data_IF_433281988168
#
_entry.id   IF_433281988168
#
_cell.length_a   1.000
_cell.length_b   1.000
_cell.length_c   1.000
_cell.angle_alpha   90.00
_cell.angle_beta   90.00
_cell.angle_gamma   90.00
#
_symmetry.space_group_name_H-M   'P 1'
#
loop_
_entity.id
_entity.type
_entity.pdbx_description
1 polymer ?
#
# COMPACT_ATOMS: atom_id res chain seq x y z
N UNK A 1 -18.55 16.38 3.99
CA UNK A 1 -19.01 14.90 3.10
C UNK A 1 -17.89 13.66 3.33
N UNK A 2 -17.99 13.12 4.09
CA UNK A 2 -17.42 12.06 4.05
C UNK A 2 -18.32 10.85 3.81
N UNK A 3 -17.70 9.76 2.74
CA UNK A 3 -17.72 8.86 2.61
C UNK A 3 -17.37 7.55 3.28
N UNK A 4 -18.29 7.16 4.21
CA UNK A 4 -17.81 5.73 5.03
C UNK A 4 -17.90 4.86 4.18
N UNK A 5 -16.51 4.06 3.87
CA UNK A 5 -16.78 2.68 3.25
C UNK A 5 -16.87 1.63 3.93
N UNK A 6 -17.91 1.32 4.75
CA UNK A 6 -18.00 0.07 5.17
C UNK A 6 -18.70 -0.60 4.61
N UNK A 7 -17.60 -2.00 4.49
CA UNK A 7 -18.59 -2.95 3.74
C UNK A 7 -17.63 -3.36 2.40
N UNK A 8 -16.24 -3.38 2.75
CA UNK A 8 -15.70 -4.14 1.27
C UNK A 8 -14.52 -5.31 2.04
N UNK A 9 -14.47 -6.10 1.67
CA UNK A 9 -13.46 -7.41 1.77
C UNK A 9 -11.91 -7.03 1.36
N UNK A 10 -11.90 -5.73 0.87
CA UNK A 10 -10.34 -5.09 0.57
C UNK A 10 -9.97 -4.88 2.29
N UNK A 11 -8.47 -5.09 2.09
CA UNK A 11 -8.04 -4.85 3.09
C UNK A 11 -7.60 -3.51 3.14
N UNK A 12 -8.65 -2.67 4.24
CA UNK A 12 -8.54 -1.30 4.25
C UNK A 12 -7.22 -0.95 4.77
N UNK A 13 -6.39 -0.29 3.84
CA UNK A 13 -5.28 0.27 4.11
C UNK A 13 -5.50 1.63 4.54
N UNK A 14 -5.88 1.72 5.83
CA UNK A 14 -6.66 2.78 6.00
C UNK A 14 -5.43 3.76 7.55
N UNK A 15 -5.16 4.38 6.53
CA UNK A 15 -3.77 5.97 8.08
C UNK A 15 -4.73 6.27 8.76
N UNK A 16 -4.79 6.80 9.81
CA UNK A 16 -5.27 7.31 10.34
C UNK A 16 -5.29 8.76 11.31
N UNK A 17 -4.98 9.94 11.61
CA UNK A 17 -4.39 10.88 12.59
C UNK A 17 -5.07 10.80 13.69
N UNK A 18 -3.99 10.20 15.06
CA UNK A 18 -4.15 11.10 15.94
C UNK A 18 -3.77 11.58 16.94
N UNK A 19 -4.71 12.59 17.92
CA UNK A 19 -3.56 13.33 18.59
C UNK A 19 -3.15 12.64 19.40
N UNK A 20 -1.89 12.92 20.29
CA UNK A 20 -1.13 12.51 21.38
C UNK A 20 -0.87 13.89 22.18
N UNK A 21 -0.77 14.31 23.01
CA UNK A 21 -0.36 15.52 24.12
C UNK A 21 0.21 16.83 23.52
N UNK A 22 -1.12 17.05 22.32
CA UNK A 22 -0.98 18.27 21.90
C UNK A 22 -0.13 17.95 20.25
N UNK A 23 -0.19 17.06 19.58
CA UNK A 23 1.08 16.39 18.75
C UNK A 23 0.38 15.41 17.90
N UNK A 24 0.21 15.58 16.56
CA UNK A 24 0.03 14.93 15.54
C UNK A 24 0.59 13.47 14.95
N UNK A 25 0.22 12.51 15.25
CA UNK A 25 0.53 11.28 14.89
C UNK A 25 -0.38 10.47 13.99
N UNK A 26 0.57 9.85 12.84
CA UNK A 26 -0.36 8.69 11.73
C UNK A 26 -0.49 7.39 12.71
N UNK A 27 -1.61 6.53 12.40
CA UNK A 27 -1.58 5.81 12.72
C UNK A 27 -2.21 5.12 11.81
N UNK A 28 -1.23 3.95 11.61
CA UNK A 28 -1.35 2.61 10.60
C UNK A 28 -2.30 1.89 10.77
N UNK A 29 -3.44 0.96 9.99
CA UNK A 29 -3.76 -0.03 9.86
C UNK A 29 -2.77 -1.59 10.59
N UNK A 30 -3.21 -2.33 11.58
CA UNK A 30 -2.50 -3.40 11.74
C UNK A 30 -2.27 -4.56 10.64
N UNK A 31 -3.12 -4.75 9.63
CA UNK A 31 -3.04 -5.02 8.58
C UNK A 31 -1.23 -5.04 7.76
N UNK A 32 -0.70 -3.62 7.48
CA UNK A 32 -0.07 -3.57 7.27
C UNK A 32 1.45 -3.68 7.88
N UNK A 33 1.26 -4.66 9.19
CA UNK A 33 2.62 -4.36 9.73
C UNK A 33 2.21 -6.03 10.77
N UNK A 34 1.67 -6.62 10.09
CA UNK A 34 1.65 -8.36 10.35
C UNK A 34 1.21 -8.58 11.65
N UNK A 35 0.04 -8.02 11.63
CA UNK A 35 -0.60 -7.61 13.17
C UNK A 35 -0.51 -6.37 14.16
N UNK A 36 0.75 -5.89 14.24
CA UNK A 36 1.62 -5.01 14.85
C UNK A 36 0.63 -3.56 14.84
N UNK A 37 0.19 -2.79 15.86
CA UNK A 37 -0.03 -1.47 15.26
C UNK A 37 1.54 -0.48 15.37
N UNK A 38 1.36 0.13 14.69
CA UNK A 38 2.58 1.01 14.12
C UNK A 38 2.45 2.60 14.45
N UNK A 39 2.66 3.18 14.66
CA UNK A 39 2.64 4.74 14.87
C UNK A 39 3.85 5.91 14.12
N UNK A 40 3.33 6.93 13.67
CA UNK A 40 4.40 7.74 13.08
C UNK A 40 4.42 9.02 13.45
N UNK A 41 5.13 9.55 14.56
CA UNK A 41 4.71 10.76 14.92
C UNK A 41 5.08 12.15 13.89
N UNK A 42 4.14 12.76 13.51
CA UNK A 42 4.63 13.57 12.69
C UNK A 42 5.18 15.35 12.80
N UNK A 43 5.44 14.92 14.39
CA UNK A 43 6.17 16.36 14.88
C UNK A 43 5.32 17.35 14.78
N UNK A 44 4.05 17.79 14.62
CA UNK A 44 3.49 18.97 14.40
C UNK A 44 2.43 18.85 15.31
N UNK A 45 2.36 20.05 15.48
CA UNK A 45 1.58 20.62 16.92
C UNK A 45 0.14 20.90 16.31
N UNK A 46 -0.71 19.92 17.17
CA UNK A 46 -2.54 20.05 17.08
C UNK A 46 -3.18 21.37 16.68
N UNK A 47 -2.98 21.85 15.59
CA UNK A 47 -3.36 22.99 14.91
C UNK A 47 -4.66 22.34 13.75
N UNK A 48 -5.37 23.40 13.59
CA UNK A 48 -6.47 23.20 12.22
C UNK A 48 -5.62 22.78 10.84
N UNK A 49 -4.56 23.91 10.70
CA UNK A 49 -3.77 23.93 9.33
C UNK A 49 -2.83 22.56 9.34
N UNK A 50 -2.01 21.94 10.70
CA UNK A 50 -1.37 21.47 10.80
C UNK A 50 -2.23 20.19 9.94
N UNK A 51 -3.14 19.95 11.17
CA UNK A 51 -4.50 18.76 10.83
C UNK A 51 -4.69 18.34 9.29
N UNK A 52 -5.10 19.20 8.40
CA UNK A 52 -5.19 19.34 7.46
C UNK A 52 -3.66 18.87 6.59
N UNK A 53 -2.94 19.33 6.94
CA UNK A 53 -1.33 18.74 6.83
C UNK A 53 -1.10 17.09 6.97
N UNK A 54 -1.68 16.84 8.12
CA UNK A 54 -1.73 15.74 8.50
C UNK A 54 -2.64 14.56 7.99
N UNK A 55 -3.79 15.08 7.19
CA UNK A 55 -4.63 14.21 6.05
C UNK A 55 -3.77 14.37 5.09
N UNK A 56 -3.34 15.31 4.03
CA UNK A 56 -2.31 14.78 3.09
C UNK A 56 -1.13 14.00 3.41
N UNK A 57 -0.69 14.18 4.25
CA UNK A 57 0.32 13.13 4.19
C UNK A 57 -0.17 11.77 4.55
N UNK A 58 -1.61 11.52 5.17
CA UNK A 58 -2.37 10.20 5.37
C UNK A 58 -2.63 9.33 3.96
N UNK A 59 -3.06 10.74 2.95
CA UNK A 59 -3.53 10.12 1.68
C UNK A 59 -2.46 9.67 0.83
N UNK A 60 -1.11 10.86 0.72
CA UNK A 60 -0.37 10.56 0.25
C UNK A 60 0.12 8.96 0.75
N UNK A 61 0.63 9.00 2.35
CA UNK A 61 1.08 7.22 2.60
C UNK A 61 -0.25 6.17 1.80
N UNK A 62 -1.19 6.46 1.97
CA UNK A 62 -2.16 5.07 1.50
C UNK A 62 -2.22 5.08 -0.21
N UNK A 63 -1.59 6.33 -0.88
CA UNK A 63 -1.21 5.91 -2.27
C UNK A 63 -0.11 5.31 -2.69
N UNK A 64 1.07 5.47 -1.75
CA UNK A 64 2.20 5.02 -2.23
C UNK A 64 2.05 3.27 -1.74
N UNK A 65 1.21 3.19 -0.30
CA UNK A 65 1.33 1.85 -0.45
C UNK A 65 0.32 0.62 -1.34
N UNK A 66 -0.54 1.50 -1.89
CA UNK A 66 -1.12 1.18 -3.25
C UNK A 66 -0.43 0.92 -4.46
N UNK A 67 0.39 1.53 -4.50
CA UNK A 67 0.97 2.13 -5.63
C UNK A 67 2.30 0.30 -5.61
N UNK A 68 2.64 0.75 -4.58
CA UNK A 68 4.01 -0.40 -4.19
C UNK A 68 2.83 -1.74 -4.54
N UNK A 69 2.07 -2.19 -3.69
CA UNK A 69 1.32 -3.40 -4.11
C UNK A 69 1.11 -4.00 -5.58
N UNK A 70 0.47 -2.57 -6.02
CA UNK A 70 0.59 -2.71 -7.51
C UNK A 70 1.56 -2.81 -8.67
N UNK A 71 3.03 -2.16 -8.02
CA UNK A 71 3.61 -2.57 -8.46
C UNK A 71 4.42 -3.85 -8.84
N UNK A 72 4.17 -4.53 -7.55
CA UNK A 72 4.76 -5.70 -7.17
C UNK A 72 4.28 -6.73 -7.91
N UNK A 73 2.72 -6.75 -7.95
CA UNK A 73 1.45 -7.39 -8.96
C UNK A 73 2.38 -7.40 -10.23
N UNK A 74 2.50 -6.36 -11.20
CA UNK A 74 2.67 -6.37 -12.49
C UNK A 74 3.82 -6.98 -12.43
N UNK A 75 5.02 -6.71 -11.65
CA UNK A 75 6.14 -7.29 -12.02
C UNK A 75 5.86 -8.89 -12.08
N UNK A 76 5.12 -9.74 -11.10
CA UNK A 76 4.93 -11.07 -11.01
C UNK A 76 4.38 -11.58 -12.42
N UNK A 77 3.66 -10.69 -12.25
CA UNK A 77 2.56 -11.05 -13.79
C UNK A 77 3.61 -11.17 -14.90
N UNK A 78 4.15 -9.87 -15.22
CA UNK A 78 5.01 -9.41 -16.19
C UNK A 78 5.92 -11.03 -16.25
N UNK A 79 6.96 -11.24 -15.33
CA UNK A 79 7.46 -12.26 -15.19
C UNK A 79 6.92 -13.59 -15.16
N UNK A 80 5.98 -13.50 -14.88
CA UNK A 80 5.23 -15.07 -15.36
C UNK A 80 4.85 -15.34 -17.05
N UNK A 81 4.46 -13.89 -17.58
CA UNK A 81 4.19 -13.90 -18.80
C UNK A 81 5.73 -14.19 -19.85
N UNK A 82 6.56 -13.52 -19.22
CA UNK A 82 7.70 -13.50 -19.78
C UNK A 82 8.96 -15.06 -20.14
N UNK A 83 8.16 -15.81 -19.04
CA UNK A 83 8.52 -17.26 -18.62
C UNK A 83 8.17 -18.28 -19.37
N UNK A 84 6.81 -17.88 -19.49
CA UNK A 84 5.91 -18.89 -20.35
C UNK A 84 5.91 -18.66 -21.84
N UNK A 85 6.54 -17.28 -22.22
CA UNK A 85 6.88 -17.24 -23.43
C UNK A 85 7.87 -17.51 -24.30
N UNK A 86 9.22 -18.07 -23.34
CA UNK A 86 10.33 -18.68 -23.26
C UNK A 86 10.35 -20.09 -23.26
N UNK A 87 9.46 -20.58 -22.54
CA UNK A 87 9.13 -22.20 -22.28
C UNK A 87 8.35 -22.67 -23.62
N UNK A 88 7.71 -22.03 -24.21
CA UNK A 88 6.67 -22.38 -25.61
C UNK A 88 7.32 -21.83 -26.93
N UNK A 89 8.52 -21.24 -26.65
CA UNK A 89 9.36 -20.92 -27.82
C UNK A 89 10.61 -21.41 -28.14
N UNK A 90 10.70 -22.01 -27.24
CA UNK A 90 11.72 -23.71 -27.61
C UNK A 90 11.31 -24.34 -28.80
N UNK A 91 12.30 -24.27 -29.71
CA UNK A 91 12.18 -25.63 -30.79
C UNK A 91 12.07 -26.69 -30.15
N UNK A 92 11.87 -27.53 -30.46
CA UNK A 92 11.17 -29.07 -30.72
C UNK A 92 12.84 -29.48 -31.03
N UNK A 93 13.68 -29.84 -30.50
CA UNK A 93 14.64 -30.43 -30.98
C UNK A 93 15.03 -32.14 -31.02
N UNK A 94 14.13 -32.20 -32.80
CA UNK A 94 13.95 -33.33 -33.11
C UNK A 94 15.45 -34.40 -33.11
N UNK A 95 15.57 -34.92 -32.28
CA UNK A 95 16.44 -35.56 -32.67
C UNK A 95 16.68 -36.56 -33.68
N UNK A 96 17.08 -35.99 -34.70
CA UNK A 96 17.08 -36.94 -35.96
C UNK A 96 17.75 -38.42 -35.64
N UNK A 97 17.34 -39.52 -35.76
CA UNK A 97 18.27 -40.87 -35.45
C UNK A 97 18.94 -41.03 -36.91
#
# INVERSE_FOLDING_TARGET
MAFPLKNSHFIVMEVGVENLQGRLRLRFTRALFNGNQKYLSVNLIDTPDNQVVAELKVHQAELDMIYSWLSTILYYVFAAYTLRAFFTAQPTFQASS
#
